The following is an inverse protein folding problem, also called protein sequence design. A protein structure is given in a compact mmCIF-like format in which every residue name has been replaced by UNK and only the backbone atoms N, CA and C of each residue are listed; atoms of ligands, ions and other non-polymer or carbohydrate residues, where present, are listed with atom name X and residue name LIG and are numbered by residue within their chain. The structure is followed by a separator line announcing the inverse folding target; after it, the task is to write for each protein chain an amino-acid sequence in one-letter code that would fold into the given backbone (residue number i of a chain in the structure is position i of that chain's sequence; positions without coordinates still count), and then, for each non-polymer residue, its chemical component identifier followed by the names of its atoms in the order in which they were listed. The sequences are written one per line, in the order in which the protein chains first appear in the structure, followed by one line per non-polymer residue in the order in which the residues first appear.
data_IF_758148289010
#
_entry.id   IF_758148289010
#
_cell.length_a   1.000
_cell.length_b   1.000
_cell.length_c   1.000
_cell.angle_alpha   90.00
_cell.angle_beta   90.00
_cell.angle_gamma   90.00
#
_symmetry.space_group_name_H-M   'P 1'
#
loop_
_entity.id
_entity.type
_entity.pdbx_description
1 polymer ?
#
# COMPACT_ATOMS: atom_id res chain seq x y z
N UNK A 1 -25.69 -14.57 -2.46
CA UNK A 1 -24.35 -14.00 -1.53
C UNK A 1 -24.75 -13.53 -0.23
N UNK A 2 -24.01 -13.50 0.54
CA UNK A 2 -24.65 -12.70 2.02
C UNK A 2 -24.11 -11.79 1.76
N UNK A 3 -25.01 -10.73 2.50
CA UNK A 3 -24.59 -9.11 2.72
C UNK A 3 -23.11 -8.87 3.69
N UNK A 4 -22.05 -9.92 4.45
CA UNK A 4 -20.98 -9.70 4.56
C UNK A 4 -20.48 -8.70 3.88
N UNK A 5 -20.15 -9.41 2.54
CA UNK A 5 -18.78 -8.48 1.31
C UNK A 5 -18.95 -7.39 1.19
N UNK A 6 -20.36 -6.01 1.54
CA UNK A 6 -20.69 -4.78 1.14
C UNK A 6 -19.77 -4.07 2.57
N UNK A 7 -18.19 -3.47 1.99
CA UNK A 7 -17.80 -2.64 3.30
C UNK A 7 -16.50 -3.50 3.62
N UNK A 8 -15.90 -4.88 3.64
CA UNK A 8 -15.02 -5.22 4.34
C UNK A 8 -13.71 -4.57 3.97
N UNK A 9 -12.72 -4.36 4.54
CA UNK A 9 -10.90 -4.28 4.37
C UNK A 9 -10.60 -5.24 3.18
N UNK A 10 -9.87 -4.32 2.18
CA UNK A 10 -8.62 -5.57 1.48
C UNK A 10 -8.27 -6.32 2.16
N UNK A 11 -8.02 -7.76 1.87
CA UNK A 11 -7.25 -9.11 2.46
C UNK A 11 -5.99 -8.82 1.73
N UNK A 12 -4.92 -8.93 2.35
CA UNK A 12 -3.38 -8.67 1.66
C UNK A 12 -3.12 -9.32 0.46
N UNK A 13 -3.71 -10.63 0.30
CA UNK A 13 -4.19 -11.68 -0.84
C UNK A 13 -4.92 -10.97 -2.18
N UNK A 14 -5.95 -10.19 -1.88
CA UNK A 14 -6.32 -8.95 -2.80
C UNK A 14 -5.39 -8.56 -3.41
N UNK A 15 -4.73 -7.39 -2.87
CA UNK A 15 -3.97 -6.05 -3.35
C UNK A 15 -2.34 -7.27 -3.91
N UNK A 16 -2.45 -8.44 -3.81
CA UNK A 16 -0.82 -9.09 -4.04
C UNK A 16 -0.29 -8.96 -5.71
N UNK A 17 -1.45 -8.78 -6.60
CA UNK A 17 -1.29 -8.52 -8.00
C UNK A 17 -1.95 -8.29 -8.51
N UNK A 18 -1.89 -7.05 -9.53
CA UNK A 18 -3.22 -6.45 -10.49
C UNK A 18 -4.22 -7.29 -10.95
N UNK A 19 -4.27 -8.76 -11.44
CA UNK A 19 -5.11 -9.18 -11.62
C UNK A 19 -6.30 -9.99 -10.69
N UNK A 20 -5.41 -9.84 -9.19
CA UNK A 20 -6.79 -10.45 -7.94
C UNK A 20 -7.33 -9.11 -7.55
N UNK A 21 -6.34 -7.91 -7.58
CA UNK A 21 -6.98 -6.68 -7.18
C UNK A 21 -8.52 -6.11 -8.10
N UNK A 22 -7.69 -6.11 -9.72
CA UNK A 22 -8.85 -6.01 -10.84
C UNK A 22 -10.19 -6.82 -10.12
N UNK A 23 -10.00 -7.79 -10.25
CA UNK A 23 -11.04 -8.96 -9.83
C UNK A 23 -11.97 -8.63 -8.64
N UNK A 24 -11.07 -8.47 -7.28
CA UNK A 24 -11.75 -8.20 -6.13
C UNK A 24 -12.73 -6.49 -6.22
N UNK A 25 -11.67 -5.59 -6.80
CA UNK A 25 -12.25 -4.55 -7.04
C UNK A 25 -13.65 -3.87 -7.96
N UNK A 26 -13.45 -4.92 -9.17
CA UNK A 26 -14.80 -5.43 -10.10
C UNK A 26 -15.96 -6.03 -9.50
N UNK A 27 -15.93 -6.88 -8.40
CA UNK A 27 -16.96 -7.50 -7.79
C UNK A 27 -17.48 -6.38 -6.64
N UNK A 28 -16.67 -5.72 -6.33
CA UNK A 28 -17.02 -4.90 -4.82
C UNK A 28 -17.48 -3.65 -5.58
N UNK A 29 -17.38 -2.83 -6.96
CA UNK A 29 -17.82 -1.97 -7.82
C UNK A 29 -19.31 -2.21 -7.71
N UNK A 30 -19.47 -3.82 -8.40
CA UNK A 30 -20.48 -4.07 -9.30
C UNK A 30 -21.80 -3.93 -7.45
N UNK A 31 -21.49 -4.74 -7.10
CA UNK A 31 -22.47 -4.72 -5.78
C UNK A 31 -22.65 -3.17 -5.38
N UNK A 32 -21.65 -2.01 -5.51
CA UNK A 32 -21.74 -1.04 -4.71
C UNK A 32 -22.76 -0.48 -5.98
N UNK A 33 -22.53 -0.74 -6.93
CA UNK A 33 -23.54 0.24 -8.57
C UNK A 33 -24.89 -0.55 -8.05
N UNK A 34 -24.98 -1.67 -7.72
CA UNK A 34 -26.46 -2.51 -7.68
C UNK A 34 -26.88 -2.37 -6.77
N UNK A 35 -26.08 -2.18 -5.65
CA UNK A 35 -27.32 -1.51 -4.24
C UNK A 35 -27.34 -0.34 -4.60
N UNK A 36 -27.42 0.31 -5.42
CA UNK A 36 -27.83 1.88 -6.15
C UNK A 36 -29.02 1.90 -6.97
N UNK A 37 -29.54 0.57 -7.22
CA UNK A 37 -30.15 0.42 -7.95
C UNK A 37 -31.70 0.53 -7.28
N UNK A 38 -32.62 1.33 -7.32
CA UNK A 38 -33.72 1.69 -6.69
C UNK A 38 -35.11 1.26 -7.21
N UNK A 39 -34.79 -0.05 -8.69
CA UNK A 39 -35.87 -0.71 -9.09
C UNK A 39 -36.19 0.43 -10.31
N UNK A 40 -36.30 1.40 -10.11
CA UNK A 40 -36.85 2.19 -11.84
C UNK A 40 -35.78 3.63 -12.05
N UNK A 41 -35.11 3.91 -11.78
CA UNK A 41 -34.19 4.95 -12.16
C UNK A 41 -32.87 4.22 -12.76
N UNK A 42 -32.35 4.40 -14.33
CA UNK A 42 -31.24 3.94 -14.91
C UNK A 42 -30.13 4.76 -14.02
N UNK A 43 -28.81 3.43 -13.67
CA UNK A 43 -27.84 4.60 -12.71
C UNK A 43 -26.79 4.91 -14.14
N UNK A 44 -26.22 6.02 -13.08
CA UNK A 44 -26.17 7.33 -14.43
C UNK A 44 -24.02 6.93 -14.52
N UNK A 45 -23.95 7.19 -15.63
CA UNK A 45 -22.32 7.02 -15.78
C UNK A 45 -21.48 7.55 -14.94
N UNK A 46 -21.73 8.92 -14.36
CA UNK A 46 -21.53 9.65 -12.98
C UNK A 46 -21.28 8.96 -11.71
N UNK A 47 -22.27 7.97 -11.24
CA UNK A 47 -22.90 7.32 -10.38
C UNK A 47 -21.48 5.93 -10.14
N UNK A 48 -21.52 5.33 -11.45
CA UNK A 48 -20.03 4.43 -11.46
C UNK A 48 -19.06 4.95 -11.43
N UNK A 49 -18.83 6.17 -12.52
CA UNK A 49 -17.49 6.48 -12.14
C UNK A 49 -17.07 6.92 -10.15
N UNK A 50 -18.34 7.78 -9.80
CA UNK A 50 -17.74 7.75 -8.04
C UNK A 50 -17.49 6.63 -7.47
N UNK A 51 -18.17 5.31 -7.69
CA UNK A 51 -17.95 4.23 -6.92
C UNK A 51 -17.04 3.63 -7.56
N UNK A 52 -16.47 3.72 -8.83
CA UNK A 52 -14.80 3.28 -9.11
C UNK A 52 -13.79 3.67 -8.67
N UNK A 53 -13.93 5.23 -8.48
CA UNK A 53 -12.55 6.47 -7.66
C UNK A 53 -13.06 6.18 -6.07
N UNK A 54 -14.09 6.06 -5.58
CA UNK A 54 -14.52 5.68 -3.94
C UNK A 54 -13.80 4.32 -4.05
N UNK A 55 -13.59 3.30 -4.55
CA UNK A 55 -12.92 2.06 -4.03
C UNK A 55 -11.89 2.05 -4.55
N UNK A 56 -11.06 3.23 -5.39
CA UNK A 56 -10.06 2.92 -5.74
C UNK A 56 -9.23 3.53 -4.35
N UNK A 57 -9.40 4.54 -3.75
CA UNK A 57 -8.72 5.15 -2.72
C UNK A 57 -8.75 4.00 -1.64
N UNK A 58 -9.68 3.36 -1.34
CA UNK A 58 -9.78 1.84 -0.56
C UNK A 58 -8.76 1.13 -1.06
N UNK A 59 -8.40 0.96 -2.07
CA UNK A 59 -7.03 -0.05 -2.70
C UNK A 59 -5.99 0.62 -2.41
N UNK A 60 -5.90 1.97 -2.63
CA UNK A 60 -4.44 2.86 -2.24
C UNK A 60 -4.59 2.51 -1.02
N UNK A 61 -5.03 2.73 -0.37
CA UNK A 61 -5.09 2.31 1.55
C UNK A 61 -4.37 1.10 2.21
N UNK A 62 -5.41 0.39 1.10
CA UNK A 62 -4.54 -1.26 1.52
C UNK A 62 -3.27 -1.37 0.86
N UNK A 63 -3.15 -1.16 -0.67
CA UNK A 63 -1.57 -1.84 -0.72
C UNK A 63 -0.55 -0.88 0.04
N UNK A 64 -0.81 0.57 0.86
CA UNK A 64 0.33 0.91 1.10
C UNK A 64 0.03 0.45 2.92
N UNK A 65 -0.95 0.44 3.46
CA UNK A 65 -0.54 -0.74 4.64
C UNK A 65 -0.55 -2.24 4.61
N UNK A 66 -0.24 -3.02 3.23
CA UNK A 66 0.14 -4.08 3.34
C UNK A 66 1.61 -4.89 3.47
N UNK A 67 1.93 -5.71 3.68
CA UNK A 67 3.23 -6.05 4.16
C UNK A 67 4.57 -6.11 3.33
N UNK A 68 4.03 -6.40 1.76
CA UNK A 68 5.13 -6.21 0.82
C UNK A 68 5.33 -4.54 0.66
N UNK A 69 4.28 -3.22 1.09
CA UNK A 69 4.61 -2.58 0.98
C UNK A 69 5.92 -1.88 1.69
N UNK A 70 5.07 -2.45 3.05
CA UNK A 70 6.38 -1.60 4.13
C UNK A 70 7.49 -2.68 4.08
N UNK A 71 7.33 -3.48 3.53
CA UNK A 71 9.11 -4.37 3.20
C UNK A 71 9.77 -3.53 2.17
N UNK A 72 9.02 -3.33 1.19
CA UNK A 72 9.76 -2.62 -0.19
C UNK A 72 10.10 -1.11 0.46
N UNK A 73 9.54 -0.17 1.26
CA UNK A 73 9.52 0.98 1.63
C UNK A 73 10.79 0.86 3.30
N UNK A 74 10.59 -0.32 3.81
CA UNK A 74 12.16 -0.69 4.69
C UNK A 74 13.24 -0.66 3.89
N UNK A 75 12.92 -1.55 2.93
CA UNK A 75 14.66 -2.10 2.10
C UNK A 75 14.49 -0.40 1.75
N UNK A 76 13.96 0.17 1.10
CA UNK A 76 14.33 1.78 1.01
C UNK A 76 14.77 2.29 1.64
N UNK A 77 14.38 2.60 2.86
CA UNK A 77 14.75 3.83 4.20
C UNK A 77 16.21 3.12 5.00
N UNK A 78 16.29 1.33 4.87
CA UNK A 78 17.56 0.99 4.86
C UNK A 78 18.57 1.51 4.33
N UNK A 79 18.68 1.50 2.72
CA UNK A 79 19.82 1.81 2.08
C UNK A 79 19.61 3.53 2.59
N UNK A 80 18.83 4.44 2.41
CA UNK A 80 18.92 5.84 2.81
C UNK A 80 19.57 6.19 4.02
N UNK A 81 19.05 5.62 5.07
CA UNK A 81 19.71 5.51 6.48
C UNK A 81 20.87 4.75 6.46
N UNK A 82 21.69 3.96 5.81
CA UNK A 82 23.10 3.58 6.08
C UNK A 82 23.47 4.61 5.41
N UNK A 83 23.59 5.08 4.18
CA UNK A 83 24.18 5.78 3.86
C UNK A 83 24.33 7.38 4.42
N UNK A 84 23.37 8.04 5.33
CA UNK A 84 23.61 9.05 5.74
C UNK A 84 24.27 8.32 7.24
N UNK A 85 24.20 7.28 7.81
CA UNK A 85 24.80 6.59 8.90
C UNK A 85 26.42 7.03 8.43
N UNK A 86 26.70 5.96 7.26
CA UNK A 86 27.97 5.94 6.89
C UNK A 86 28.41 7.38 6.54
N UNK A 87 28.00 8.47 5.86
CA UNK A 87 28.56 10.17 6.59
C UNK A 87 29.02 10.46 7.65
N UNK A 88 27.94 10.22 8.61
CA UNK A 88 28.36 10.28 9.83
C UNK A 88 29.80 9.86 10.70
N UNK A 89 29.94 8.39 10.23
CA UNK A 89 30.92 8.03 10.58
C UNK A 89 32.13 8.25 9.67
N UNK A 90 32.28 8.57 8.35
CA UNK A 90 33.39 9.09 7.66
C UNK A 90 33.50 10.59 8.38
N UNK A 91 32.75 11.89 8.58
CA UNK A 91 32.72 12.89 8.68
C UNK A 91 33.36 13.14 10.39
N UNK A 92 33.05 12.03 11.11
CA UNK A 92 33.82 11.72 12.91
C UNK A 92 34.90 10.54 13.07
N UNK A 93 35.63 10.26 11.94
CA UNK A 93 36.26 8.69 11.78
C UNK A 93 37.47 8.80 12.29
N UNK A 94 37.99 10.31 12.70
CA UNK A 94 39.26 10.58 13.22
C UNK A 94 38.93 10.43 15.19
N UNK A 95 37.94 11.18 14.95
CA UNK A 95 37.48 11.23 16.94
C UNK A 95 37.12 9.71 17.03
N UNK A 96 36.45 8.99 16.37
CA UNK A 96 36.11 7.85 17.07
C UNK A 96 37.82 7.08 17.03
N UNK A 97 38.43 6.97 16.15
CA UNK A 97 39.40 6.09 16.58
C UNK A 97 40.67 6.69 17.51
N UNK A 98 40.09 7.82 17.39
CA UNK A 98 41.00 8.34 19.10
C UNK A 98 40.39 7.90 20.09
N UNK A 99 39.06 7.20 20.52
CA UNK A 99 38.32 6.80 21.16
C UNK A 99 38.36 5.18 21.48
N UNK A 100 39.45 4.48 20.07
CA UNK A 100 39.67 3.22 19.87
C UNK A 100 38.78 2.68 19.09
N UNK A 101 37.92 3.21 17.99
CA UNK A 101 36.61 2.43 17.27
C UNK A 101 37.81 1.90 16.07
N UNK A 102 37.85 1.05 15.75
CA UNK A 102 38.85 0.47 14.25
C UNK A 102 37.98 -0.02 13.61
N UNK A 103 38.12 -0.34 12.26
CA UNK A 103 37.46 -0.72 11.10
C UNK A 103 37.94 -1.72 10.97
N UNK A 104 36.94 -2.91 11.65
CA UNK A 104 37.48 -4.55 10.78
C UNK A 104 36.70 -5.01 9.62
N UNK A 105 37.32 -4.72 8.69
CA UNK A 105 36.72 -5.96 7.36
C UNK A 105 36.61 -7.07 8.04
N UNK A 106 35.54 -7.51 7.74
CA UNK A 106 34.24 -9.37 7.72
C UNK A 106 35.27 -9.83 6.89
#
# INVERSE_FOLDING_TARGET
MSEEEVGRPYRWEEVLSFDRLRRAMMGRVLDKVESLWQGNEPISPQQISEAITDEWEKVKEAVRSSPAARDAFRKFLERTVSEEIDKLIQRDKTELESFGVVERSL
#
